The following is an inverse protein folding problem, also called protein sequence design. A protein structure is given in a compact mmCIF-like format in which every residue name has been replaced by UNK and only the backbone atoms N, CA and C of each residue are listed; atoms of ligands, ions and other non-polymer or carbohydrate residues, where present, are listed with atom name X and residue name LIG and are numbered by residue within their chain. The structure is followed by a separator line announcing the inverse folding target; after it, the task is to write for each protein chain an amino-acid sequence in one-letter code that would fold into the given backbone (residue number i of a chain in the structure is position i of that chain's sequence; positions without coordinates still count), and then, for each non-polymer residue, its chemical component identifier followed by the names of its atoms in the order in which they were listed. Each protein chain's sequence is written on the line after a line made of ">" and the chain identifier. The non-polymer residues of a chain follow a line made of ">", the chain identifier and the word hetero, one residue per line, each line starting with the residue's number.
data_IF_486802085966
#
_entry.id   IF_486802085966
#
_cell.length_a   1.000
_cell.length_b   1.000
_cell.length_c   1.000
_cell.angle_alpha   90.00
_cell.angle_beta   90.00
_cell.angle_gamma   90.00
#
_symmetry.space_group_name_H-M   'P 1'
#
loop_
_entity.id
_entity.type
_entity.pdbx_description
1 polymer ?
#
# COMPACT_ATOMS: atom_id res chain seq x y z
N UNK A 1 45.39 -15.45 -1.48
CA UNK A 1 45.00 -16.34 -2.13
C UNK A 1 44.44 -16.85 -3.46
N UNK A 2 44.68 -17.17 -4.43
CA UNK A 2 44.73 -17.42 -5.75
C UNK A 2 43.29 -16.96 -6.54
N UNK A 3 43.69 -15.96 -7.05
CA UNK A 3 42.28 -15.45 -7.86
C UNK A 3 42.50 -15.95 -9.08
N UNK A 4 41.81 -16.87 -9.42
CA UNK A 4 41.39 -17.98 -10.13
C UNK A 4 41.02 -17.54 -12.13
N UNK A 5 41.17 -16.60 -12.59
CA UNK A 5 40.50 -16.27 -13.64
C UNK A 5 41.67 -14.75 -14.22
N UNK A 6 41.87 -14.37 -15.27
CA UNK A 6 41.69 -15.30 -16.46
C UNK A 6 41.99 -16.53 -16.69
N UNK A 7 41.15 -17.89 -17.28
CA UNK A 7 41.67 -18.71 -17.83
C UNK A 7 42.11 -19.08 -19.01
N UNK A 8 43.47 -19.40 -19.92
CA UNK A 8 44.19 -19.45 -20.78
C UNK A 8 44.52 -20.80 -21.20
N UNK A 9 43.95 -20.99 -22.45
CA UNK A 9 44.51 -22.37 -23.12
C UNK A 9 44.46 -22.70 -24.14
N UNK A 10 45.32 -23.30 -24.90
CA UNK A 10 45.59 -23.15 -26.29
C UNK A 10 46.34 -24.24 -26.65
N UNK A 11 45.72 -24.87 -27.87
CA UNK A 11 45.39 -26.30 -28.64
C UNK A 11 45.90 -26.21 -30.11
N UNK A 12 46.06 -27.48 -30.78
CA UNK A 12 46.57 -26.98 -32.25
C UNK A 12 45.39 -28.34 -32.96
N UNK A 13 44.92 -28.03 -33.86
CA UNK A 13 44.04 -28.76 -34.52
C UNK A 13 44.53 -28.22 -36.06
N UNK A 14 45.13 -29.57 -36.43
CA UNK A 14 45.46 -29.43 -38.01
C UNK A 14 46.74 -28.36 -38.52
N UNK A 15 46.42 -27.05 -39.54
CA UNK A 15 46.97 -26.03 -39.26
C UNK A 15 46.56 -25.04 -38.27
N UNK A 16 46.12 -25.35 -37.74
CA UNK A 16 45.33 -24.08 -36.90
C UNK A 16 45.89 -24.12 -35.34
N UNK A 17 46.08 -23.06 -34.84
CA UNK A 17 46.35 -23.00 -33.60
C UNK A 17 45.10 -21.99 -32.31
N UNK A 18 44.83 -22.38 -32.05
CA UNK A 18 43.43 -21.93 -31.19
C UNK A 18 43.89 -21.51 -29.75
N UNK A 19 43.56 -20.33 -29.13
CA UNK A 19 43.88 -20.06 -27.59
C UNK A 19 42.35 -19.07 -27.49
N UNK A 20 42.37 -20.12 -26.42
CA UNK A 20 40.50 -19.80 -25.92
C UNK A 20 41.50 -18.79 -24.26
N UNK A 21 40.71 -17.46 -24.25
CA UNK A 21 40.30 -17.11 -22.58
C UNK A 21 39.25 -16.89 -22.18
N UNK A 22 38.93 -17.58 -20.91
CA UNK A 22 37.88 -17.48 -20.09
C UNK A 22 37.78 -16.42 -19.22
N UNK A 23 37.01 -15.55 -19.03
CA UNK A 23 36.44 -14.69 -17.75
C UNK A 23 35.54 -14.86 -17.07
N UNK A 24 35.00 -13.92 -16.11
CA UNK A 24 34.09 -13.82 -15.08
C UNK A 24 32.86 -13.59 -16.37
N UNK A 25 31.88 -14.93 -16.34
CA UNK A 25 30.99 -14.83 -17.12
C UNK A 25 29.41 -14.00 -16.88
N UNK A 26 29.52 -13.09 -15.53
CA UNK A 26 28.60 -12.80 -15.10
C UNK A 26 28.60 -12.46 -13.99
N UNK A 27 27.40 -11.00 -14.16
CA UNK A 27 27.11 -10.70 -12.71
C UNK A 27 26.07 -10.47 -11.83
N UNK A 28 26.19 -10.93 -11.38
CA UNK A 28 24.68 -10.88 -10.27
C UNK A 28 24.09 -9.66 -8.65
N UNK A 29 23.58 -9.00 -8.79
CA UNK A 29 23.09 -8.19 -8.52
C UNK A 29 21.74 -8.39 -7.69
N UNK A 30 21.64 -8.79 -6.26
CA UNK A 30 20.42 -8.78 -5.40
C UNK A 30 20.28 -7.11 -4.80
N UNK A 31 19.12 -6.62 -4.96
CA UNK A 31 18.65 -5.69 -4.68
C UNK A 31 18.30 -5.94 -3.36
N UNK A 32 17.42 -5.26 -2.16
CA UNK A 32 17.10 -5.13 -1.27
C UNK A 32 16.10 -3.75 -0.86
N UNK A 33 14.95 -3.03 -1.24
CA UNK A 33 14.73 -2.21 -0.79
C UNK A 33 14.10 -2.16 0.30
N UNK A 34 15.08 -1.38 1.23
CA UNK A 34 14.53 -1.49 2.53
C UNK A 34 13.10 -0.23 3.46
N UNK A 35 12.35 0.68 2.09
CA UNK A 35 11.15 1.10 2.51
C UNK A 35 10.44 0.05 2.09
N UNK A 36 10.40 -0.86 1.31
CA UNK A 36 9.14 -1.83 1.29
C UNK A 36 9.44 -3.19 2.15
N UNK A 37 10.56 -2.93 2.56
CA UNK A 37 11.10 -4.25 3.48
C UNK A 37 10.09 -4.36 4.83
N UNK A 38 9.38 -4.99 5.27
CA UNK A 38 8.99 -4.93 6.11
C UNK A 38 9.55 -5.88 7.52
N UNK A 39 10.20 -7.03 7.38
CA UNK A 39 11.18 -7.59 7.91
C UNK A 39 10.05 -8.42 8.37
N UNK A 40 9.72 -9.29 8.06
CA UNK A 40 8.96 -10.42 8.36
C UNK A 40 9.29 -11.39 8.15
N UNK A 41 10.64 -11.59 7.66
CA UNK A 41 11.50 -13.27 7.57
C UNK A 41 11.15 -13.88 6.23
N UNK A 42 10.11 -14.08 6.07
CA UNK A 42 9.45 -15.52 4.96
C UNK A 42 10.90 -15.34 3.87
N UNK A 43 11.46 -14.48 3.27
CA UNK A 43 12.59 -14.42 2.92
C UNK A 43 14.12 -15.16 3.41
N UNK A 44 14.07 -15.36 4.55
CA UNK A 44 15.07 -15.77 5.68
C UNK A 44 14.71 -17.26 5.55
N UNK A 45 13.50 -17.51 6.19
CA UNK A 45 12.98 -19.28 6.20
C UNK A 45 12.70 -19.62 4.76
N UNK A 46 12.40 -19.09 3.75
CA UNK A 46 12.66 -19.58 2.04
C UNK A 46 14.18 -19.97 1.43
N UNK A 47 15.16 -19.12 2.41
CA UNK A 47 16.35 -19.31 1.68
C UNK A 47 16.96 -20.80 1.77
N UNK A 48 17.33 -21.19 0.52
CA UNK A 48 17.97 -22.51 0.69
C UNK A 48 19.23 -22.45 0.92
N UNK A 49 20.30 -21.77 0.92
CA UNK A 49 21.42 -21.35 1.94
C UNK A 49 21.80 -20.92 3.17
N UNK A 50 20.39 -20.61 3.72
CA UNK A 50 20.53 -20.05 5.00
C UNK A 50 21.33 -18.62 5.01
N UNK A 51 21.07 -17.70 4.08
CA UNK A 51 22.17 -16.59 3.80
C UNK A 51 21.50 -15.72 4.13
N UNK A 52 20.23 -15.46 4.28
CA UNK A 52 19.70 -14.30 5.37
C UNK A 52 19.02 -14.78 6.34
N UNK A 53 19.67 -13.55 7.66
CA UNK A 53 19.31 -13.15 8.70
C UNK A 53 18.07 -12.43 9.43
N UNK A 54 17.76 -12.24 10.17
CA UNK A 54 16.62 -11.21 10.34
C UNK A 54 17.62 -9.74 11.57
N UNK A 55 17.29 -8.71 11.01
CA UNK A 55 18.08 -7.84 11.73
C UNK A 55 17.02 -7.09 13.05
N UNK A 56 17.23 -5.97 13.18
CA UNK A 56 16.55 -5.49 15.01
C UNK A 56 15.63 -5.04 13.67
N UNK A 57 14.37 -5.67 13.14
CA UNK A 57 12.96 -5.22 12.40
C UNK A 57 12.56 -4.19 13.27
N UNK A 58 12.21 -4.26 14.63
CA UNK A 58 11.45 -3.20 15.42
C UNK A 58 11.95 -1.81 15.85
N UNK A 59 13.69 -1.75 15.75
CA UNK A 59 14.40 -0.88 16.24
C UNK A 59 13.86 0.21 14.70
N UNK A 60 14.45 -0.16 13.42
CA UNK A 60 14.58 -0.11 12.41
C UNK A 60 13.40 0.54 12.19
N UNK A 61 12.03 -0.24 11.65
CA UNK A 61 10.90 0.61 11.41
C UNK A 61 10.47 1.50 12.15
N UNK A 62 11.36 1.82 13.49
CA UNK A 62 10.39 2.70 13.88
C UNK A 62 11.05 3.94 14.32
N UNK A 63 12.30 4.12 12.93
CA UNK A 63 13.17 5.49 13.00
C UNK A 63 14.15 5.14 14.31
N UNK A 64 13.91 3.94 15.25
CA UNK A 64 15.58 3.94 16.33
C UNK A 64 16.57 4.12 15.82
N UNK A 65 17.31 2.94 14.54
CA UNK A 65 17.88 3.25 14.15
C UNK A 65 18.08 3.49 12.61
N UNK A 66 19.03 4.07 11.89
CA UNK A 66 19.36 4.07 10.48
C UNK A 66 20.37 3.79 9.64
N UNK A 67 20.82 2.79 10.79
CA UNK A 67 21.96 1.91 10.25
C UNK A 67 21.65 0.33 10.27
N UNK A 68 21.86 -0.41 9.29
CA UNK A 68 21.46 -2.00 9.40
C UNK A 68 20.33 -1.93 8.54
N UNK A 69 19.32 -3.14 9.01
CA UNK A 69 18.18 -3.45 7.86
C UNK A 69 17.78 -4.55 8.49
N UNK A 70 16.52 -4.57 7.88
CA UNK A 70 15.46 -5.46 8.88
C UNK A 70 15.93 -7.34 8.40
N UNK A 71 16.80 -7.08 7.31
CA UNK A 71 17.17 -8.32 7.65
C UNK A 71 18.70 -8.22 6.44
N UNK A 72 19.27 -9.30 7.12
CA UNK A 72 20.23 -9.31 6.05
C UNK A 72 20.95 -10.50 5.63
N UNK A 73 21.73 -9.83 4.46
CA UNK A 73 22.08 -11.13 3.62
C UNK A 73 23.54 -11.52 3.52
N UNK A 74 24.21 -12.13 3.85
CA UNK A 74 25.89 -13.03 3.45
C UNK A 74 25.53 -13.38 2.26
N UNK A 75 26.69 -12.25 1.51
CA UNK A 75 27.08 -12.24 0.10
C UNK A 75 27.98 -13.73 -0.19
N UNK A 76 28.67 -14.25 0.58
CA UNK A 76 29.70 -15.41 0.99
C UNK A 76 28.46 -16.70 0.88
N UNK A 77 27.94 -16.97 1.22
CA UNK A 77 26.62 -17.86 1.10
C UNK A 77 25.35 -17.68 0.44
N UNK A 78 25.07 -16.47 -0.56
CA UNK A 78 24.10 -16.26 -0.94
C UNK A 78 24.47 -16.72 -2.74
N UNK A 79 23.36 -17.93 -3.09
CA UNK A 79 23.56 -18.33 -4.95
C UNK A 79 22.85 -17.45 -5.69
N UNK A 80 22.50 -16.37 -5.08
CA UNK A 80 21.31 -15.54 -6.22
C UNK A 80 20.56 -16.61 -7.10
N UNK A 81 19.91 -17.18 -6.31
CA UNK A 81 19.04 -18.42 -6.88
C UNK A 81 17.56 -17.26 -7.34
N UNK A 82 17.31 -16.46 -6.21
CA UNK A 82 16.56 -15.46 -6.85
C UNK A 82 14.76 -16.20 -5.68
N UNK A 83 14.63 -17.13 -5.09
CA UNK A 83 13.62 -17.65 -4.26
C UNK A 83 13.14 -16.79 -3.34
N UNK A 84 14.17 -15.86 -3.06
CA UNK A 84 13.68 -14.38 -1.76
C UNK A 84 12.80 -13.87 -2.94
N UNK A 85 13.20 -13.30 -3.80
CA UNK A 85 12.56 -12.30 -4.63
C UNK A 85 10.93 -13.11 -4.36
N UNK A 86 10.86 -14.19 -5.23
CA UNK A 86 9.51 -14.76 -5.93
C UNK A 86 8.91 -14.84 -4.31
N UNK A 87 9.36 -15.46 -2.85
CA UNK A 87 8.76 -15.52 -1.85
C UNK A 87 8.83 -14.02 -1.14
N UNK A 88 8.86 -13.60 -1.82
CA UNK A 88 8.90 -11.66 -0.46
C UNK A 88 7.05 -11.28 -1.28
N UNK A 89 6.38 -11.26 -0.18
CA UNK A 89 4.77 -10.77 -0.71
C UNK A 89 4.55 -9.07 -0.40
N UNK A 90 5.68 -8.49 -0.85
CA UNK A 90 5.55 -6.95 -0.32
C UNK A 90 6.72 -5.97 -1.60
N UNK A 91 7.20 -7.09 -2.59
CA UNK A 91 8.15 -7.06 -3.38
C UNK A 91 9.43 -5.76 -3.29
N UNK A 92 9.88 -6.39 -1.86
CA UNK A 92 10.70 -5.68 -1.51
C UNK A 92 12.14 -6.14 -1.89
N UNK A 93 12.43 -6.92 -2.96
CA UNK A 93 13.65 -7.56 -3.22
C UNK A 93 13.76 -7.43 -4.77
N UNK A 94 14.74 -7.41 -5.62
CA UNK A 94 14.93 -8.06 -6.74
C UNK A 94 16.18 -8.81 -7.17
N UNK A 95 16.15 -9.51 -8.08
CA UNK A 95 17.55 -9.77 -8.79
C UNK A 95 17.79 -9.34 -10.32
N UNK A 96 18.91 -9.09 -10.33
CA UNK A 96 19.47 -8.80 -11.74
C UNK A 96 20.62 -9.51 -11.85
N UNK A 97 20.60 -10.04 -13.28
CA UNK A 97 21.58 -10.53 -13.98
C UNK A 97 22.28 -9.63 -15.08
N UNK A 98 23.71 -9.17 -14.91
CA UNK A 98 24.07 -8.20 -16.25
C UNK A 98 23.26 -7.22 -16.70
N UNK A 99 22.60 -6.50 -15.22
CA UNK A 99 21.99 -5.32 -15.70
C UNK A 99 20.79 -5.43 -15.96
N UNK A 100 20.29 -6.86 -16.02
CA UNK A 100 18.90 -7.17 -16.69
C UNK A 100 18.05 -7.62 -15.53
N UNK A 101 16.75 -7.62 -15.57
CA UNK A 101 16.05 -8.61 -14.70
C UNK A 101 16.16 -9.77 -14.81
N UNK A 102 16.43 -10.91 -14.27
CA UNK A 102 16.07 -12.45 -14.28
C UNK A 102 16.04 -12.94 -13.04
N UNK A 103 14.86 -13.89 -13.30
CA UNK A 103 14.61 -14.96 -12.10
C UNK A 103 15.07 -16.36 -12.66
N UNK A 104 16.30 -16.64 -12.39
CA UNK A 104 17.13 -18.21 -12.88
C UNK A 104 15.82 -19.25 -12.38
N UNK A 105 15.13 -19.09 -11.02
CA UNK A 105 14.05 -20.04 -10.67
C UNK A 105 13.21 -20.26 -11.02
N UNK A 106 12.58 -19.28 -11.74
CA UNK A 106 11.28 -19.16 -12.59
C UNK A 106 11.66 -19.71 -13.85
N UNK A 107 12.27 -19.16 -14.90
CA UNK A 107 13.01 -19.65 -15.84
C UNK A 107 13.46 -20.84 -16.21
N UNK A 108 14.40 -21.39 -15.25
CA UNK A 108 14.57 -22.59 -15.40
C UNK A 108 14.36 -23.87 -14.83
N UNK A 109 13.38 -23.70 -13.53
CA UNK A 109 13.02 -25.22 -12.89
C UNK A 109 11.51 -24.71 -12.51
N UNK A 110 10.90 -23.41 -13.20
CA UNK A 110 9.27 -23.05 -12.77
C UNK A 110 8.92 -23.33 -11.17
N UNK A 111 9.41 -22.41 -10.51
CA UNK A 111 9.17 -22.35 -8.63
C UNK A 111 7.74 -21.87 -9.00
N UNK A 112 6.42 -22.55 -8.10
CA UNK A 112 5.43 -21.60 -8.08
C UNK A 112 5.34 -20.34 -7.46
N UNK A 113 4.54 -19.39 -7.91
CA UNK A 113 4.42 -18.06 -7.76
C UNK A 113 2.85 -18.07 -6.87
N UNK A 114 2.82 -16.75 -5.62
CA UNK A 114 1.64 -16.40 -4.79
C UNK A 114 0.39 -16.58 -6.10
N UNK A 115 -0.32 -17.34 -5.34
CA UNK A 115 -1.84 -17.08 -5.93
C UNK A 115 -2.61 -15.93 -5.01
N UNK A 116 -2.05 -14.69 -5.45
CA UNK A 116 -3.00 -12.98 -5.15
C UNK A 116 -4.07 -13.32 -6.40
N UNK A 117 -5.14 -12.99 -5.77
CA UNK A 117 -5.87 -12.37 -6.62
C UNK A 117 -7.15 -11.29 -5.82
N UNK A 118 -6.94 -10.51 -6.89
CA UNK A 118 -6.42 -8.70 -6.59
C UNK A 118 -7.96 -8.07 -7.39
N UNK A 119 -8.80 -8.44 -7.83
CA UNK A 119 -10.29 -8.11 -8.59
C UNK A 119 -10.89 -7.04 -7.97
N UNK A 120 -11.32 -6.41 -9.47
CA UNK A 120 -12.28 -5.28 -9.27
C UNK A 120 -13.74 -5.71 -10.26
N UNK A 121 -14.89 -5.49 -9.89
CA UNK A 121 -15.84 -5.39 -10.63
C UNK A 121 -16.55 -4.08 -11.15
N UNK A 122 -15.59 -3.89 -12.01
CA UNK A 122 -15.76 -2.38 -12.68
C UNK A 122 -16.94 -1.81 -12.87
N UNK A 123 -18.37 -3.19 -13.16
CA UNK A 123 -19.73 -2.94 -12.90
C UNK A 123 -20.17 -2.24 -11.93
N UNK A 124 -19.92 -2.73 -10.69
CA UNK A 124 -20.30 -2.60 -9.31
C UNK A 124 -19.38 -1.53 -8.70
N UNK A 125 -18.62 -1.25 -9.63
CA UNK A 125 -17.40 -0.31 -8.68
C UNK A 125 -18.67 1.11 -8.75
N UNK A 126 -18.41 1.75 -7.91
CA UNK A 126 -19.13 3.59 -7.40
C UNK A 126 -18.27 4.14 -7.89
N UNK A 127 -16.66 3.76 -8.27
CA UNK A 127 -15.59 5.17 -8.11
C UNK A 127 -15.34 5.79 -6.77
N UNK A 128 -16.02 5.21 -5.72
CA UNK A 128 -16.27 6.07 -4.38
C UNK A 128 -14.19 6.18 -4.16
N UNK A 129 -13.86 6.70 -2.64
CA UNK A 129 -12.73 6.77 -2.52
C UNK A 129 -12.10 5.69 -1.35
N UNK A 130 -13.45 5.18 -0.83
CA UNK A 130 -13.00 4.47 0.31
C UNK A 130 -11.81 3.22 0.22
N UNK A 131 -11.78 2.87 -0.59
CA UNK A 131 -10.72 2.00 -1.18
C UNK A 131 -9.11 2.31 -0.67
N UNK A 132 -9.45 3.41 -1.60
CA UNK A 132 -7.77 4.08 -1.41
C UNK A 132 -7.82 4.64 0.18
N UNK A 133 -8.57 5.34 0.70
CA UNK A 133 -8.46 6.01 2.21
C UNK A 133 -7.92 4.66 2.50
N UNK A 134 -8.41 3.43 2.93
CA UNK A 134 -8.02 2.80 3.69
C UNK A 134 -7.25 1.72 3.12
N UNK A 135 -6.44 1.93 2.24
CA UNK A 135 -5.24 0.96 1.83
C UNK A 135 -4.21 1.24 2.52
N UNK A 136 -3.62 0.59 3.35
CA UNK A 136 -2.39 0.73 4.04
C UNK A 136 -1.14 0.83 3.48
N UNK A 137 -1.36 0.32 2.19
CA UNK A 137 0.09 -0.29 1.47
C UNK A 137 0.22 0.97 0.09
N UNK A 138 -0.92 1.82 0.19
CA UNK A 138 -1.44 2.78 -1.21
C UNK A 138 -1.24 1.93 -2.64
N UNK A 139 -1.60 1.17 -3.04
CA UNK A 139 -1.69 -0.01 -4.01
C UNK A 139 -2.84 -0.37 -4.82
N UNK A 140 -4.03 0.97 -4.26
CA UNK A 140 -5.00 1.48 -4.70
C UNK A 140 -4.23 2.67 -6.22
N UNK A 141 -4.63 2.50 -7.32
CA UNK A 141 -4.75 3.76 -8.26
C UNK A 141 -5.77 3.97 -8.81
N UNK A 142 -6.63 4.77 -8.39
CA UNK A 142 -8.06 5.65 -8.49
C UNK A 142 -7.76 7.15 -9.62
N UNK A 143 -7.90 6.66 -10.76
CA UNK A 143 -8.03 7.44 -12.26
C UNK A 143 -9.22 7.17 -12.01
N UNK A 144 -9.72 8.39 -11.62
CA UNK A 144 -11.25 9.23 -11.37
C UNK A 144 -10.75 10.74 -10.95
N UNK A 145 -11.74 11.00 -12.03
CA UNK A 145 -11.58 12.55 -12.26
C UNK A 145 -12.09 13.44 -11.38
N UNK A 146 -11.07 14.21 -10.68
CA UNK A 146 -11.78 15.47 -10.09
C UNK A 146 -12.60 16.25 -9.53
N UNK A 147 -13.06 17.21 -9.23
CA UNK A 147 -13.99 18.39 -9.81
C UNK A 147 -13.22 19.24 -9.54
N UNK A 148 -14.04 20.69 -9.91
CA UNK A 148 -12.80 21.99 -9.39
C UNK A 148 -13.23 22.28 -7.91
N UNK A 149 -12.17 23.07 -7.45
CA UNK A 149 -12.63 23.09 -5.99
C UNK A 149 -11.85 22.43 -5.10
N UNK A 150 -11.55 21.08 -5.81
CA UNK A 150 -10.55 19.64 -5.06
C UNK A 150 -9.25 19.73 -5.41
N UNK A 151 -9.22 19.94 -6.86
CA UNK A 151 -7.67 20.33 -7.70
C UNK A 151 -8.10 21.13 -8.82
N UNK A 152 -7.23 22.26 -9.47
CA UNK A 152 -6.68 22.95 -9.77
C UNK A 152 -6.57 22.19 -11.29
N UNK A 153 -6.90 21.45 -11.63
CA UNK A 153 -7.33 20.69 -12.87
C UNK A 153 -8.31 19.71 -13.15
N UNK A 154 -8.91 20.09 -11.55
CA UNK A 154 -10.45 19.06 -11.97
C UNK A 154 -11.12 19.50 -12.61
N UNK A 155 -12.23 18.30 -13.16
CA UNK A 155 -13.07 19.42 -14.23
C UNK A 155 -14.19 19.53 -13.47
N UNK A 156 -14.88 20.47 -14.46
CA UNK A 156 -15.68 21.50 -13.93
C UNK A 156 -17.37 21.06 -13.37
N UNK A 157 -17.65 21.72 -12.66
CA UNK A 157 -18.72 21.13 -11.90
C UNK A 157 -19.71 21.19 -12.47
N UNK A 158 -20.01 21.84 -13.39
CA UNK A 158 -21.22 21.69 -14.59
C UNK A 158 -21.72 20.30 -15.64
N UNK A 159 -19.96 19.62 -15.43
CA UNK A 159 -19.61 18.33 -16.04
C UNK A 159 -19.93 17.63 -15.61
N UNK A 160 -20.16 17.44 -14.10
CA UNK A 160 -20.10 17.00 -13.18
C UNK A 160 -21.67 15.77 -12.89
N UNK A 161 -22.43 17.01 -13.09
CA UNK A 161 -23.80 16.71 -12.72
C UNK A 161 -24.79 17.31 -14.06
N UNK A 162 -24.22 16.95 -15.17
CA UNK A 162 -24.95 17.44 -16.82
C UNK A 162 -25.85 18.03 -16.86
N UNK A 163 -26.19 19.09 -15.93
CA UNK A 163 -27.37 19.71 -15.31
C UNK A 163 -27.36 20.98 -16.55
N UNK A 164 -28.73 20.92 -17.46
CA UNK A 164 -29.09 22.08 -17.98
C UNK A 164 -29.84 22.64 -17.30
N UNK A 165 -28.59 24.03 -16.60
CA UNK A 165 -28.69 24.57 -15.67
C UNK A 165 -29.15 26.33 -16.68
N UNK A 166 -30.37 26.58 -16.33
CA UNK A 166 -30.54 28.46 -16.96
C UNK A 166 -30.52 29.41 -15.93
N UNK A 167 -29.59 30.56 -16.21
CA UNK A 167 -29.38 31.78 -14.82
C UNK A 167 -29.92 32.90 -15.91
N UNK A 168 -30.92 33.43 -15.28
CA UNK A 168 -30.87 34.60 -15.28
C UNK A 168 -30.84 36.22 -14.16
N UNK A 169 -29.92 36.82 -14.88
CA UNK A 169 -30.34 38.43 -14.10
C UNK A 169 -31.17 39.50 -14.38
N UNK A 170 -31.90 39.48 -13.47
CA UNK A 170 -32.75 41.40 -14.15
C UNK A 170 -31.85 43.18 -14.06
N UNK A 171 -31.22 43.08 -14.98
CA UNK A 171 -30.42 44.62 -14.87
C UNK A 171 -31.29 46.03 -14.17
N UNK A 172 -32.88 45.74 -14.63
CA UNK A 172 -33.62 46.72 -13.52
C UNK A 172 -33.45 46.75 -11.94
N UNK A 173 -33.29 45.30 -11.45
CA UNK A 173 -32.87 45.53 -10.22
C UNK A 173 -31.44 44.87 -9.73
N UNK A 174 -30.74 44.69 -10.91
CA UNK A 174 -29.79 44.48 -10.12
C UNK A 174 -28.58 46.21 -9.92
N UNK A 175 -28.19 46.02 -8.91
CA UNK A 175 -27.50 46.95 -8.11
C UNK A 175 -25.59 46.54 -8.78
N UNK A 176 -25.60 45.71 -9.09
CA UNK A 176 -24.15 45.12 -10.22
C UNK A 176 -23.26 45.36 -8.06
N UNK A 177 -23.59 45.13 -7.30
CA UNK A 177 -23.26 45.15 -5.72
C UNK A 177 -22.16 44.09 -5.32
N UNK A 178 -22.04 42.77 -6.93
CA UNK A 178 -20.81 42.08 -6.76
C UNK A 178 -20.89 40.75 -5.56
N UNK A 179 -21.87 40.82 -4.45
CA UNK A 179 -22.14 39.94 -4.16
C UNK A 179 -22.44 38.68 -4.15
N UNK A 180 -22.80 38.67 -5.44
CA UNK A 180 -22.50 36.70 -6.01
C UNK A 180 -21.49 36.28 -6.77
N UNK A 181 -20.71 37.18 -7.25
CA UNK A 181 -19.66 36.92 -8.17
C UNK A 181 -18.13 36.61 -6.95
N UNK A 182 -18.65 37.29 -5.65
CA UNK A 182 -17.62 37.17 -4.62
C UNK A 182 -17.60 35.55 -4.17
N UNK A 183 -19.07 34.99 -3.93
CA UNK A 183 -19.10 33.63 -3.69
C UNK A 183 -19.58 32.67 -4.85
N UNK A 184 -19.56 33.12 -5.76
CA UNK A 184 -19.44 32.36 -7.00
C UNK A 184 -18.65 32.27 -8.42
N UNK A 185 -18.00 31.28 -8.28
CA UNK A 185 -16.80 31.15 -9.49
C UNK A 185 -17.53 31.22 -10.88
N UNK A 186 -18.88 31.23 -10.88
CA UNK A 186 -19.56 30.97 -12.51
C UNK A 186 -19.81 32.28 -12.25
N UNK A 187 -19.91 33.12 -11.36
CA UNK A 187 -20.70 34.93 -12.00
C UNK A 187 -19.36 35.77 -11.87
N UNK A 188 -19.24 37.11 -13.28
CA UNK A 188 -18.13 37.59 -12.89
C UNK A 188 -18.97 38.89 -12.88
N UNK A 189 -18.73 39.99 -12.20
CA UNK A 189 -19.54 41.56 -11.92
C UNK A 189 -18.96 42.63 -12.42
N UNK A 190 -18.41 42.70 -13.57
CA UNK A 190 -17.54 43.63 -14.52
C UNK A 190 -18.83 44.96 -14.47
N UNK A 191 -18.07 46.32 -13.42
CA UNK A 191 -18.34 47.14 -13.31
C UNK A 191 -17.97 48.38 -14.32
N UNK A 192 -18.85 48.92 -14.92
CA UNK A 192 -17.95 50.29 -15.44
C UNK A 192 -16.95 51.39 -14.38
N UNK A 193 -16.18 52.15 -15.09
CA UNK A 193 -15.23 53.08 -14.38
C UNK A 193 -16.57 53.92 -14.13
N UNK A 194 -15.77 54.11 -12.71
CA UNK A 194 -16.03 55.21 -11.40
C UNK A 194 -15.73 56.61 -12.14
N UNK A 195 -16.85 57.54 -12.54
CA UNK A 195 -16.51 58.62 -12.81
C UNK A 195 -17.38 59.58 -12.22
N UNK A 196 -16.79 60.52 -11.70
CA UNK A 196 -17.42 61.77 -10.97
C UNK A 196 -18.68 62.31 -11.80
N UNK A 197 -18.79 62.03 -12.96
CA UNK A 197 -19.64 62.85 -13.75
C UNK A 197 -20.82 61.98 -14.05
N UNK A 198 -20.77 60.92 -13.94
CA UNK A 198 -22.22 60.14 -13.80
C UNK A 198 -22.59 59.73 -12.07
N UNK A 199 -21.87 59.61 -11.23
CA UNK A 199 -22.16 58.65 -9.99
C UNK A 199 -22.99 57.85 -9.65
N UNK A 200 -23.48 57.02 -11.30
CA UNK A 200 -24.24 55.55 -11.24
C UNK A 200 -23.47 54.89 -11.51
N UNK A 201 -23.71 53.70 -10.17
CA UNK A 201 -22.82 52.77 -10.35
C UNK A 201 -23.66 51.47 -11.36
N UNK A 202 -23.16 50.99 -12.36
CA UNK A 202 -23.60 50.48 -13.55
C UNK A 202 -22.31 49.71 -14.22
N UNK A 203 -22.97 48.53 -14.76
CA UNK A 203 -21.87 47.04 -15.37
C UNK A 203 -23.09 46.17 -16.13
N UNK A 204 -22.22 45.06 -15.80
CA UNK A 204 -22.84 43.75 -16.38
C UNK A 204 -22.72 42.52 -15.28
N UNK A 205 -23.43 41.66 -15.39
CA UNK A 205 -22.95 40.42 -14.66
C UNK A 205 -23.05 38.80 -15.98
N UNK A 206 -21.49 38.56 -15.75
CA UNK A 206 -21.23 37.63 -17.14
C UNK A 206 -21.61 36.31 -16.11
N UNK A 207 -21.82 35.78 -16.69
CA UNK A 207 -22.13 34.12 -16.11
C UNK A 207 -21.43 32.67 -17.14
N UNK A 208 -20.92 31.64 -16.29
CA UNK A 208 -19.89 30.64 -17.02
C UNK A 208 -21.01 29.50 -16.58
N UNK A 209 -21.83 29.00 -17.74
CA UNK A 209 -22.44 27.89 -17.45
C UNK A 209 -21.63 26.81 -17.35
N UNK A 210 -19.99 26.65 -17.57
CA UNK A 210 -19.48 25.79 -17.50
C UNK A 210 -19.35 25.14 -15.69
N UNK A 211 -18.97 26.33 -14.98
CA UNK A 211 -18.77 26.70 -13.64
C UNK A 211 -19.69 26.94 -12.62
N UNK A 212 -20.89 26.43 -13.14
CA UNK A 212 -22.17 26.87 -12.26
C UNK A 212 -23.21 25.33 -12.58
N UNK A 213 -23.16 24.85 -11.05
CA UNK A 213 -24.00 23.65 -10.72
C UNK A 213 -25.06 24.13 -10.27
N UNK A 214 -25.84 25.28 -10.30
CA UNK A 214 -27.52 25.11 -10.26
C UNK A 214 -27.60 25.13 -8.55
N UNK A 215 -26.29 25.27 -7.88
CA UNK A 215 -26.44 25.37 -6.23
C UNK A 215 -27.87 26.37 -6.13
N UNK A 216 -28.23 27.58 -6.64
CA UNK A 216 -29.10 28.80 -6.66
C UNK A 216 -28.79 29.75 -5.08
N UNK A 217 -27.40 29.23 -4.68
CA UNK A 217 -26.45 30.54 -3.90
C UNK A 217 -26.72 31.71 -4.00
N UNK A 218 -26.37 32.29 -4.89
CA UNK A 218 -26.41 33.60 -5.88
C UNK A 218 -27.64 34.09 -5.68
N UNK A 219 -28.52 33.56 -6.23
CA UNK A 219 -30.00 33.84 -5.65
C UNK A 219 -30.48 34.05 -4.56
N UNK A 220 -29.77 33.01 -3.35
CA UNK A 220 -30.39 33.19 -2.55
C UNK A 220 -29.66 34.58 -1.43
N UNK A 221 -28.65 35.02 -1.58
CA UNK A 221 -27.83 36.11 -1.74
C UNK A 221 -28.36 37.17 -1.89
N UNK A 222 -28.80 37.29 -3.34
CA UNK A 222 -29.22 38.99 -3.80
C UNK A 222 -30.24 39.79 -2.96
N UNK A 223 -29.72 40.70 -2.74
CA UNK A 223 -30.71 41.64 -2.00
C UNK A 223 -31.49 42.29 -2.68
N UNK A 224 -31.74 42.06 -3.79
CA UNK A 224 -32.80 42.36 -4.82
C UNK A 224 -33.68 41.71 -5.51
N UNK A 225 -33.48 40.60 -5.33
CA UNK A 225 -33.99 39.44 -5.99
C UNK A 225 -34.00 39.02 -7.62
N UNK A 226 -32.72 40.02 -7.90
CA UNK A 226 -32.39 40.40 -9.47
C UNK A 226 -32.06 38.70 -9.81
N UNK A 227 -31.54 37.99 -9.31
CA UNK A 227 -31.11 36.29 -9.88
C UNK A 227 -31.63 35.15 -9.75
N UNK A 228 -32.09 34.56 -11.06
CA UNK A 228 -33.24 33.46 -11.18
C UNK A 228 -32.30 32.49 -11.74
N UNK A 229 -32.53 31.28 -11.04
CA UNK A 229 -31.50 29.90 -10.93
C UNK A 229 -32.26 29.03 -11.47
N UNK A 230 -32.34 27.97 -12.42
CA UNK A 230 -32.76 26.76 -12.80
C UNK A 230 -32.20 26.05 -12.83
N UNK A 231 -32.92 24.84 -12.10
CA UNK A 231 -31.63 24.10 -11.95
C UNK A 231 -32.51 22.69 -13.08
N UNK A 232 -31.84 22.23 -13.94
CA UNK A 232 -32.87 21.35 -14.62
C UNK A 232 -32.41 20.05 -14.15
N UNK A 233 -33.21 18.50 -14.86
CA UNK A 233 -32.78 17.68 -14.48
C UNK A 233 -31.80 17.06 -14.67
N UNK A 234 -31.07 16.25 -14.04
CA UNK A 234 -29.72 15.46 -13.91
C UNK A 234 -29.71 14.89 -15.07
N UNK A 235 -29.48 14.26 -16.43
CA UNK A 235 -29.64 13.72 -17.33
C UNK A 235 -28.63 12.51 -17.44
N UNK A 236 -27.30 12.48 -16.81
CA UNK A 236 -26.41 11.34 -16.25
C UNK A 236 -25.76 11.76 -14.67
N UNK A 237 -25.66 10.98 -14.37
CA UNK A 237 -24.72 10.50 -13.58
C UNK A 237 -23.36 10.59 -13.88
N UNK A 238 -22.19 11.00 -13.27
CA UNK A 238 -21.22 10.84 -13.73
C UNK A 238 -20.58 9.28 -14.04
N UNK A 239 -21.02 8.45 -13.67
CA UNK A 239 -20.81 6.68 -13.95
C UNK A 239 -19.62 6.87 -14.82
N UNK A 240 -18.69 6.72 -14.97
CA UNK A 240 -17.42 6.20 -16.00
C UNK A 240 -16.92 7.08 -16.83
N UNK A 241 -16.25 7.78 -16.15
CA UNK A 241 -15.49 8.67 -16.26
C UNK A 241 -13.78 8.54 -16.42
N UNK A 242 -13.40 6.87 -15.21
CA UNK A 242 -12.23 6.63 -14.56
C UNK A 242 -12.27 5.29 -14.12
N UNK A 243 -11.08 4.88 -13.93
CA UNK A 243 -10.95 3.68 -13.41
C UNK A 243 -10.26 3.40 -11.96
N UNK A 244 -10.34 2.30 -11.35
CA UNK A 244 -9.72 2.06 -9.85
C UNK A 244 -9.24 0.56 -10.01
N UNK A 245 -8.06 0.51 -10.20
CA UNK A 245 -7.38 -0.66 -9.83
C UNK A 245 -6.33 -1.11 -8.64
N UNK A 246 -5.79 -1.80 -8.56
CA UNK A 246 -5.12 -2.53 -7.72
C UNK A 246 -3.82 -2.65 -8.51
N UNK A 247 -2.95 -2.40 -7.97
CA UNK A 247 -1.36 -2.78 -8.14
C UNK A 247 -1.03 -3.50 -7.54
N UNK A 248 -0.86 -5.08 -8.04
CA UNK A 248 -0.53 -6.74 -7.60
C UNK A 248 0.93 -6.61 -6.30
N UNK A 249 1.96 -5.52 -7.42
CA UNK A 249 2.72 -5.48 -6.85
C UNK A 249 3.27 -5.23 -5.43
N UNK A 250 2.71 -4.15 -4.97
CA UNK A 250 2.19 -2.86 -4.11
C UNK A 250 1.22 -4.04 -2.80
N UNK A 251 0.35 -4.56 -3.11
CA UNK A 251 -0.49 -5.32 -2.14
C UNK A 251 0.03 -5.81 -2.07
N UNK A 252 -0.26 -6.04 -0.56
CA UNK A 252 -0.14 -7.29 0.43
C UNK A 252 -1.55 -8.10 0.88
N UNK A 253 -2.49 -8.03 0.00
CA UNK A 253 -3.92 -8.72 0.25
C UNK A 253 -4.31 -9.05 1.55
N UNK A 254 -4.31 -7.89 2.17
CA UNK A 254 -4.93 -7.26 3.56
C UNK A 254 -6.59 -7.28 3.38
N UNK A 255 -7.21 -7.41 2.48
CA UNK A 255 -8.83 -7.17 2.61
C UNK A 255 -9.55 -5.56 3.30
N UNK A 256 -8.69 -4.70 3.27
CA UNK A 256 -9.26 -3.57 3.82
C UNK A 256 -10.34 -3.21 2.83
N UNK A 257 -9.67 -3.33 1.64
CA UNK A 257 -10.61 -2.43 0.34
C UNK A 257 -11.75 -3.39 -0.24
N UNK A 258 -11.46 -4.49 0.56
CA UNK A 258 -12.69 -5.52 0.00
C UNK A 258 -13.54 -5.59 0.79
N UNK A 259 -13.43 -5.66 2.27
CA UNK A 259 -14.42 -5.47 3.49
C UNK A 259 -15.20 -4.10 3.61
N UNK A 260 -14.25 -3.01 3.17
CA UNK A 260 -14.96 -1.36 3.33
C UNK A 260 -15.15 -0.99 1.74
N UNK A 261 -15.67 -1.81 1.09
CA UNK A 261 -16.19 -1.47 -0.26
C UNK A 261 -18.01 -1.34 -0.45
N UNK A 262 -18.44 -0.33 0.10
CA UNK A 262 -19.98 -0.31 -0.09
C UNK A 262 -20.68 -1.28 -1.29
N UNK A 263 -20.53 -1.30 -2.37
CA UNK A 263 -20.78 -1.77 -3.60
C UNK A 263 -20.62 -3.77 -3.66
N UNK A 264 -19.13 -4.01 -3.02
CA UNK A 264 -18.74 -5.32 -2.82
C UNK A 264 -18.15 -6.03 -3.87
N UNK A 265 -17.69 -4.71 -4.47
CA UNK A 265 -16.90 -4.43 -6.05
C UNK A 265 -15.46 -5.85 -6.21
N UNK A 266 -14.89 -5.51 -4.59
CA UNK A 266 -13.55 -5.92 -4.72
C UNK A 266 -13.34 -7.24 -3.94
N UNK A 267 -12.65 -7.96 -4.96
CA UNK A 267 -12.54 -9.49 -4.08
C UNK A 267 -10.61 -9.35 -3.71
N UNK A 268 -10.51 -9.97 -2.43
CA UNK A 268 -9.12 -10.29 -2.46
C UNK A 268 -9.08 -11.63 -1.93
N UNK A 269 -8.10 -12.30 -2.26
CA UNK A 269 -7.60 -13.40 -1.44
C UNK A 269 -6.36 -13.70 -1.12
N UNK A 270 -6.40 -14.15 0.32
CA UNK A 270 -5.02 -13.71 1.07
C UNK A 270 -3.84 -15.18 0.49
N UNK A 271 -2.82 -14.31 0.92
CA UNK A 271 -1.79 -15.47 0.73
C UNK A 271 -1.70 -16.49 1.27
N UNK A 272 -2.14 -16.38 3.17
CA UNK A 272 -1.58 -17.30 3.73
C UNK A 272 -3.05 -17.37 4.68
N UNK A 273 -2.84 -18.68 4.80
CA UNK A 273 -3.75 -19.34 6.03
C UNK A 273 -3.36 -19.38 7.11
N UNK A 274 -4.17 -19.54 8.59
CA UNK A 274 -4.05 -19.66 9.82
C UNK A 274 -4.10 -19.25 10.89
N UNK A 275 -3.88 -18.53 11.86
CA UNK A 275 -4.12 -18.34 13.12
C UNK A 275 -2.72 -17.24 13.67
N UNK A 276 -2.88 -16.18 14.51
CA UNK A 276 -2.28 -15.34 14.94
C UNK A 276 -2.67 -15.19 16.64
N UNK A 277 -2.32 -15.04 17.42
CA UNK A 277 -2.54 -15.47 19.11
C UNK A 277 -1.85 -14.24 20.03
N UNK A 278 -1.99 -13.38 20.91
CA UNK A 278 -1.58 -12.24 21.36
C UNK A 278 -2.03 -13.02 22.52
N UNK A 279 -0.78 -12.71 23.39
CA UNK A 279 -0.79 -13.25 25.28
C UNK A 279 -0.22 -11.87 25.65
N UNK A 280 -1.95 -11.58 26.40
CA UNK A 280 -2.11 -10.36 27.37
C UNK A 280 -0.58 -10.26 28.69
N UNK A 281 -1.00 -11.26 29.04
CA UNK A 281 -0.11 -11.46 29.93
C UNK A 281 1.54 -11.24 30.07
N UNK A 282 2.06 -11.89 28.65
CA UNK A 282 3.33 -11.45 28.07
C UNK A 282 3.58 -10.50 27.51
N UNK A 283 2.36 -9.37 27.23
CA UNK A 283 2.41 -7.99 26.37
C UNK A 283 2.64 -7.23 27.61
N UNK A 284 4.35 -6.55 27.53
CA UNK A 284 4.68 -5.40 29.02
C UNK A 284 3.61 -4.43 28.31
N UNK A 285 2.84 -4.14 27.65
CA UNK A 285 1.74 -2.69 27.02
C UNK A 285 3.00 -1.69 26.65
N UNK A 286 2.54 -0.63 25.95
CA UNK A 286 2.81 0.78 25.96
C UNK A 286 4.31 0.82 24.96
N UNK A 287 4.92 -0.03 24.17
CA UNK A 287 5.97 -0.20 23.22
C UNK A 287 5.14 0.00 21.82
N UNK A 288 4.63 -0.12 21.37
CA UNK A 288 3.45 0.19 20.38
C UNK A 288 4.02 -0.34 18.84
N UNK A 289 5.24 -1.56 19.21
CA UNK A 289 6.16 -2.04 18.02
C UNK A 289 5.87 -2.48 16.92
N UNK A 290 4.82 -3.71 17.43
CA UNK A 290 3.63 -4.59 16.92
C UNK A 290 2.96 -3.66 15.96
N UNK A 291 2.32 -3.23 16.17
CA UNK A 291 1.34 -2.11 15.93
C UNK A 291 2.02 -1.21 14.79
N UNK A 292 3.06 -0.36 15.12
CA UNK A 292 3.65 0.39 14.27
C UNK A 292 4.17 -0.08 12.83
N UNK A 293 5.17 -1.82 13.34
CA UNK A 293 5.67 -2.64 11.95
C UNK A 293 4.35 -3.27 11.43
N UNK A 294 3.36 -3.22 11.41
CA UNK A 294 2.14 -3.99 11.05
C UNK A 294 1.71 -3.88 9.40
N UNK A 295 2.22 -4.19 8.11
CA UNK A 295 2.30 -3.76 7.05
C UNK A 295 0.58 -3.38 6.63
N UNK A 296 -0.17 -4.45 7.29
CA UNK A 296 -1.15 -4.56 7.10
C UNK A 296 -2.52 -3.57 7.21
N UNK A 297 -1.76 -2.80 8.92
CA UNK A 297 -2.74 -1.96 9.74
C UNK A 297 -3.63 -2.77 10.66
N UNK A 298 -3.49 -4.41 11.07
CA UNK A 298 -4.62 -5.23 11.56
C UNK A 298 -4.17 -5.20 12.92
N UNK A 299 -3.28 -4.61 13.67
CA UNK A 299 -3.20 -4.62 14.57
C UNK A 299 -3.26 -3.44 15.33
N UNK A 300 -4.41 -3.09 16.75
CA UNK A 300 -4.65 -1.82 17.98
C UNK A 300 -5.00 -2.35 18.96
N UNK A 301 -5.20 -1.32 19.42
CA UNK A 301 -5.37 -1.30 21.09
C UNK A 301 -6.78 -1.44 21.32
N UNK A 302 -7.38 -2.15 21.98
CA UNK A 302 -8.32 -2.48 22.05
C UNK A 302 -8.82 -1.37 23.42
N UNK A 303 -10.31 -1.10 23.53
CA UNK A 303 -10.83 0.29 24.25
C UNK A 303 -10.81 -0.47 25.81
N UNK A 304 -10.63 -0.31 26.65
CA UNK A 304 -10.95 -1.09 28.12
C UNK A 304 -12.41 -1.92 28.72
N UNK A 305 -11.85 -2.80 28.84
CA UNK A 305 -13.35 -3.13 29.78
C UNK A 305 -13.87 -2.31 31.08
N UNK A 306 -14.85 -2.82 31.16
CA UNK A 306 -15.04 -1.87 33.05
C UNK A 306 -14.69 -3.40 33.63
N UNK A 307 -14.46 -2.88 34.77
CA UNK A 307 -13.92 -3.55 35.86
C UNK A 307 -15.06 -5.13 36.18
N UNK A 308 -16.23 -4.18 36.34
CA UNK A 308 -17.41 -5.64 36.15
C UNK A 308 -17.44 -6.74 34.74
N UNK A 309 -17.16 -6.59 33.98
CA UNK A 309 -17.07 -7.33 33.18
C UNK A 309 -15.78 -8.24 32.79
N UNK A 310 -14.95 -7.57 33.72
CA UNK A 310 -13.21 -8.55 33.69
C UNK A 310 -13.38 -9.87 33.95
N UNK A 311 -14.53 -10.27 34.54
CA UNK A 311 -14.42 -11.97 34.99
C UNK A 311 -13.43 -12.33 34.74
N UNK A 312 -11.64 -12.10 35.84
CA UNK A 312 -10.58 -12.81 36.00
C UNK A 312 -9.54 -13.14 34.46
N UNK A 313 -10.27 -12.37 33.37
CA UNK A 313 -9.26 -12.20 32.29
C UNK A 313 -8.39 -10.69 32.65
N UNK A 314 -7.09 -11.57 32.18
CA UNK A 314 -6.59 -10.22 31.51
C UNK A 314 -6.70 -9.93 30.91
N UNK A 315 -6.67 -8.65 30.85
CA UNK A 315 -6.97 -7.41 29.68
C UNK A 315 -6.05 -7.13 28.44
N UNK A 316 -6.54 -7.38 27.53
CA UNK A 316 -5.68 -7.42 26.11
C UNK A 316 -5.25 -6.12 26.04
N UNK A 317 -3.75 -5.81 26.28
CA UNK A 317 -3.18 -4.18 25.63
C UNK A 317 -3.05 -4.20 23.79
N UNK A 318 -3.12 -5.30 23.17
CA UNK A 318 -3.02 -5.18 22.20
C UNK A 318 -3.72 -6.29 21.40
N UNK A 319 -4.55 -6.03 20.52
CA UNK A 319 -5.21 -7.12 19.50
C UNK A 319 -5.16 -7.33 17.91
N UNK A 320 -5.50 -8.09 17.56
CA UNK A 320 -5.50 -7.88 16.12
C UNK A 320 -6.39 -8.72 15.48
N UNK A 321 -7.02 -7.77 14.28
CA UNK A 321 -8.34 -8.18 13.29
C UNK A 321 -7.75 -9.19 12.61
N UNK A 322 -8.26 -10.26 12.58
CA UNK A 322 -7.51 -11.64 11.90
C UNK A 322 -8.29 -11.82 10.63
N UNK A 323 -9.22 -10.61 9.85
CA UNK A 323 -9.59 -9.97 8.50
C UNK A 323 -8.84 -9.33 7.96
N UNK A 324 -8.20 -8.37 8.42
CA UNK A 324 -7.00 -7.68 7.92
C UNK A 324 -5.76 -8.26 8.09
N UNK A 325 -5.32 -9.52 9.06
CA UNK A 325 -3.99 -9.74 9.44
C UNK A 325 -3.71 -11.07 7.95
N UNK A 326 -2.51 -10.26 7.18
CA UNK A 326 -1.70 -11.21 6.56
C UNK A 326 -0.82 -12.41 6.42
N UNK A 327 -1.16 -12.21 8.05
CA UNK A 327 0.08 -13.49 8.50
C UNK A 327 1.79 -13.65 8.17
N UNK A 328 1.89 -12.57 7.78
CA UNK A 328 3.43 -12.39 7.68
C UNK A 328 4.61 -12.43 8.41
N UNK A 329 4.88 -12.32 9.74
CA UNK A 329 5.20 -12.68 10.97
C UNK A 329 6.16 -10.86 11.04
N UNK A 330 6.10 -10.11 10.65
CA UNK A 330 6.86 -8.84 11.19
C UNK A 330 6.28 -8.70 12.69
N UNK A 331 5.32 -8.49 13.09
CA UNK A 331 5.16 -8.45 14.53
C UNK A 331 5.73 -9.39 15.29
N UNK A 332 5.98 -10.51 14.94
CA UNK A 332 6.39 -11.64 15.97
C UNK A 332 8.11 -11.37 15.64
N UNK A 333 8.68 -11.01 14.92
CA UNK A 333 10.21 -10.33 14.83
C UNK A 333 10.44 -9.38 15.44
N UNK A 334 9.24 -8.27 15.31
CA UNK A 334 9.92 -7.26 15.94
C UNK A 334 9.56 -7.13 17.61
N UNK A 335 8.61 -8.20 18.04
CA UNK A 335 8.51 -7.99 19.60
C UNK A 335 9.28 -8.64 20.46
N UNK A 336 9.66 -7.37 21.46
CA UNK A 336 10.55 -7.78 22.59
C UNK A 336 10.50 -8.72 23.78
N UNK A 337 9.33 -9.14 23.52
CA UNK A 337 8.64 -9.95 24.84
C UNK A 337 8.44 -11.77 23.96
N UNK A 338 8.75 -12.40 25.04
CA UNK A 338 8.94 -13.84 24.98
C UNK A 338 7.52 -14.23 24.67
N UNK A 339 7.42 -14.95 24.12
CA UNK A 339 6.06 -15.60 23.54
C UNK A 339 4.78 -14.75 23.58
N UNK A 340 4.57 -13.48 23.47
CA UNK A 340 3.83 -12.39 23.17
C UNK A 340 2.89 -12.56 22.46
N UNK A 341 3.45 -13.04 20.87
CA UNK A 341 2.82 -12.96 19.92
C UNK A 341 3.18 -14.60 19.08
N UNK A 342 2.26 -15.39 18.81
CA UNK A 342 2.16 -17.07 17.92
C UNK A 342 1.68 -16.44 17.16
N UNK A 343 1.97 -16.92 15.92
CA UNK A 343 1.56 -17.41 14.70
C UNK A 343 2.27 -18.37 14.07
N UNK A 344 1.20 -19.00 13.08
CA UNK A 344 0.96 -20.53 13.06
C UNK A 344 0.02 -20.83 11.74
N UNK A 345 0.98 -20.37 10.57
CA UNK A 345 0.34 -20.89 8.96
C UNK A 345 -0.36 -22.29 9.13
N UNK A 346 -1.28 -22.62 8.03
CA UNK A 346 -1.93 -24.05 8.03
C UNK A 346 -1.84 -24.22 6.60
N UNK A 347 -1.77 -23.12 5.46
CA UNK A 347 -1.62 -22.94 4.36
C UNK A 347 -0.90 -21.72 3.44
N UNK A 348 -0.31 -21.92 2.35
CA UNK A 348 0.53 -21.13 1.73
C UNK A 348 -0.08 -21.17 0.27
N UNK A 349 -0.93 -20.28 -0.44
CA UNK A 349 -1.82 -20.17 -1.85
C UNK A 349 -0.45 -19.94 -2.90
N UNK A 350 -0.53 -20.94 -3.50
CA UNK A 350 0.69 -20.93 -4.70
C UNK A 350 -0.12 -21.37 -6.17
N UNK A 351 0.47 -20.32 -7.32
CA UNK A 351 -0.04 -21.12 -8.91
C UNK A 351 1.20 -21.65 -8.95
N UNK A 352 1.37 -22.56 -10.09
CA UNK A 352 2.06 -23.34 -10.80
C UNK A 352 2.38 -24.71 -10.00
N UNK A 353 3.70 -25.48 -10.12
CA UNK A 353 3.77 -26.65 -9.79
C UNK A 353 4.70 -26.60 -8.79
N UNK A 354 4.19 -26.63 -7.91
CA UNK A 354 5.16 -27.29 -6.66
C UNK A 354 6.26 -28.11 -6.52
N UNK A 355 7.45 -27.39 -6.72
CA UNK A 355 8.89 -28.15 -6.73
C UNK A 355 9.42 -28.54 -5.41
N UNK A 356 9.93 -29.85 -5.61
CA UNK A 356 10.52 -30.66 -3.72
C UNK A 356 11.46 -29.07 -3.26
N UNK A 357 11.88 -28.08 -3.85
CA UNK A 357 12.67 -26.94 -2.95
C UNK A 357 11.48 -26.53 -2.24
N UNK A 358 10.46 -25.82 -3.12
CA UNK A 358 9.67 -25.44 -2.96
C UNK A 358 8.39 -25.95 -1.57
N UNK A 359 8.40 -27.38 -1.68
CA UNK A 359 7.66 -28.09 -0.02
C UNK A 359 8.59 -28.20 0.54
N UNK A 360 9.68 -27.86 0.35
CA UNK A 360 10.79 -27.51 1.99
C UNK A 360 10.44 -26.64 2.39
N UNK A 361 10.33 -25.05 1.97
CA UNK A 361 10.38 -24.37 1.88
C UNK A 361 9.17 -24.15 2.91
N UNK A 362 7.31 -24.55 1.94
CA UNK A 362 6.14 -24.26 2.60
C UNK A 362 6.69 -25.19 3.62
N UNK A 363 7.02 -26.45 4.26
CA UNK A 363 7.32 -26.74 5.50
C UNK A 363 7.89 -25.65 6.72
N UNK A 364 8.72 -25.31 5.96
CA UNK A 364 9.06 -24.26 7.03
C UNK A 364 8.33 -23.67 7.43
N UNK A 365 7.71 -22.83 6.82
CA UNK A 365 7.03 -21.56 6.75
C UNK A 365 5.46 -22.10 7.29
N UNK A 366 5.50 -23.16 7.26
CA UNK A 366 3.94 -23.76 8.65
C UNK A 366 4.31 -23.91 9.96
N UNK A 367 5.91 -24.05 10.08
CA UNK A 367 6.55 -24.24 11.46
C UNK A 367 5.50 -22.92 12.12
N UNK A 368 5.03 -22.98 13.36
CA UNK A 368 4.66 -22.25 14.13
C UNK A 368 5.72 -21.35 14.59
N UNK A 369 5.74 -20.04 15.08
CA UNK A 369 6.66 -18.65 15.46
C UNK A 369 5.95 -18.29 16.22
N UNK A 370 7.00 -17.75 17.12
CA UNK A 370 6.92 -16.91 18.39
C UNK A 370 8.03 -16.00 18.81
N UNK A 371 7.38 -14.87 19.35
CA UNK A 371 7.96 -13.42 19.45
C UNK A 371 9.70 -13.74 20.08
N UNK A 372 10.54 -12.99 20.13
CA UNK A 372 11.69 -13.42 20.64
C UNK A 372 12.73 -12.59 21.50
N UNK A 373 12.48 -12.80 22.65
CA UNK A 373 13.04 -13.26 24.04
C UNK A 373 12.95 -14.62 24.55
N UNK A 374 14.00 -15.21 25.14
CA UNK A 374 14.16 -16.26 26.19
C UNK A 374 14.77 -15.45 27.22
N UNK A 375 13.94 -15.56 28.71
CA UNK A 375 14.66 -15.02 30.17
C UNK A 375 15.62 -16.66 30.02
N UNK A 376 16.72 -16.83 30.55
CA UNK A 376 17.68 -17.53 31.13
C UNK A 376 17.12 -17.87 32.46
N UNK A 377 16.55 -19.48 32.47
CA UNK A 377 15.68 -19.64 33.79
C UNK A 377 16.40 -19.46 34.95
N UNK A 378 18.36 -19.67 34.42
CA UNK A 378 18.75 -19.69 35.59
C UNK A 378 19.78 -18.67 36.01
N UNK A 379 19.58 -17.24 35.30
CA UNK A 379 20.43 -15.74 35.48
C UNK A 379 19.52 -15.02 34.84
N UNK A 380 18.38 -14.33 36.65
CA UNK A 380 18.48 -12.81 36.07
C UNK A 380 18.96 -12.02 35.25
N UNK A 381 18.46 -11.27 34.59
CA UNK A 381 18.87 -10.38 33.48
C UNK A 381 19.85 -10.82 32.42
N UNK A 382 19.89 -12.29 32.54
CA UNK A 382 20.42 -12.29 30.12
C UNK A 382 19.23 -12.64 29.87
N UNK A 383 18.98 -11.98 28.84
CA UNK A 383 17.82 -12.26 27.46
C UNK A 383 18.56 -12.61 26.41
N UNK A 384 18.26 -14.38 26.11
CA UNK A 384 18.87 -15.09 25.28
C UNK A 384 18.04 -14.67 23.58
N UNK A 385 18.23 -14.20 22.69
CA UNK A 385 17.49 -14.36 21.20
C UNK A 385 17.29 -16.26 20.91
N UNK A 386 16.26 -16.61 20.70
CA UNK A 386 15.82 -18.07 20.68
C UNK A 386 16.79 -18.31 19.01
N UNK A 387 17.99 -19.12 19.06
CA UNK A 387 18.38 -19.72 17.64
C UNK A 387 17.32 -19.78 16.92
N UNK A 388 17.28 -19.22 15.05
CA UNK A 388 16.19 -19.87 14.40
C UNK A 388 15.87 -21.29 14.54
#
# INVERSE_FOLDING_TARGET
>A
MNTLFPKYSKRQDGCFTIMEQKLLKQVNNLVQDNSKCTGCGICSEACPEEAISIGPVGAYRRGAIEYGSPIQVDETKCSYCGVCVVMCPFNAMSLEIDGEAKLPILEKEGFPVYDMVTEIDHEKCSQCTTCEDVCPREAIIRDVPLFEGTDIFGLKKAEAVNANTEFTCNDEKCTYCGLCGEICQAIDVVRKPFTPETGVLDGEVIWNKDFCDGCQICQSICPNEAIEVKRGKIEKKLNNSGLVEIESEECCTCRWCAISCPTEAITVNKIFEGEITFNPAKCPGGCSTCYEVCPANAIYMPTPKAPADMHNEVEAKIAVNKDFCVLCGACVNSCPSEDAIVLKRTAVHMKGKKTDLFKKIEAKLLVPRTSKVREDKDVFGKAQVKAL
#
